data_IF_763914102315
#
_entry.id   IF_763914102315
#
_cell.length_a   1.000
_cell.length_b   1.000
_cell.length_c   1.000
_cell.angle_alpha   90.00
_cell.angle_beta   90.00
_cell.angle_gamma   90.00
#
_symmetry.space_group_name_H-M   'P 1'
#
loop_
_entity.id
_entity.type
_entity.pdbx_description
1 polymer ?
#
# COMPACT_ATOMS: atom_id res chain seq x y z
N UNK A 1 3.20 -2.28 23.13
CA UNK A 1 2.58 -2.48 22.08
C UNK A 1 0.94 -2.52 22.15
N UNK A 2 0.33 -1.78 20.99
CA UNK A 2 -0.67 -1.13 21.20
C UNK A 2 -1.01 -2.18 19.25
N UNK A 3 -1.97 -3.35 20.22
CA UNK A 3 -2.98 -4.38 18.87
C UNK A 3 -3.35 -3.31 17.98
N UNK A 4 -3.65 -3.09 16.38
CA UNK A 4 -3.75 -3.06 15.71
C UNK A 4 -5.69 -2.93 15.71
N UNK A 5 -6.50 -1.75 15.99
CA UNK A 5 -7.92 -2.06 16.11
C UNK A 5 -8.27 -3.09 14.87
N UNK A 6 -9.29 -3.43 14.95
CA UNK A 6 -10.30 -4.59 14.16
C UNK A 6 -10.82 -3.53 12.81
N UNK A 7 -10.66 -4.13 11.73
CA UNK A 7 -10.65 -3.14 10.09
C UNK A 7 -9.21 -2.57 9.74
N UNK A 8 -8.13 -2.62 10.56
CA UNK A 8 -7.02 -2.56 9.92
C UNK A 8 -6.31 -2.76 8.98
N UNK A 9 -6.43 -4.47 8.87
CA UNK A 9 -5.84 -5.28 7.69
C UNK A 9 -6.18 -5.21 6.91
N UNK A 10 -7.69 -4.96 6.67
CA UNK A 10 -8.15 -4.70 5.21
C UNK A 10 -7.59 -3.44 4.33
N UNK A 11 -7.70 -2.14 5.41
CA UNK A 11 -6.66 -0.95 5.16
C UNK A 11 -5.45 -1.28 4.76
N UNK A 12 -4.48 -1.84 5.46
CA UNK A 12 -3.57 -2.42 5.14
C UNK A 12 -2.98 -2.76 4.04
N UNK A 13 -3.87 -3.91 3.42
CA UNK A 13 -4.21 -4.65 2.41
C UNK A 13 -4.00 -3.59 0.89
N UNK A 14 -5.02 -2.76 1.30
CA UNK A 14 -5.39 -1.63 0.48
C UNK A 14 -4.47 -0.54 0.24
N UNK A 15 -3.65 -0.12 1.32
CA UNK A 15 -2.23 0.57 1.06
C UNK A 15 -1.54 -0.20 0.25
N UNK A 16 -0.94 -1.17 0.64
CA UNK A 16 -0.20 -2.18 0.06
C UNK A 16 -0.28 -2.28 -1.34
N UNK A 17 -1.57 -2.40 -2.07
CA UNK A 17 -1.99 -2.84 -3.20
C UNK A 17 -1.99 -1.13 -4.03
N UNK A 18 -2.52 -0.33 -3.74
CA UNK A 18 -2.21 1.10 -4.24
C UNK A 18 -0.52 1.38 -4.41
N UNK A 19 0.10 0.94 -3.34
CA UNK A 19 1.86 1.69 -3.27
C UNK A 19 2.41 0.41 -4.39
N UNK A 20 1.80 -0.57 -4.62
CA UNK A 20 2.24 -1.59 -5.94
C UNK A 20 2.22 -1.22 -7.23
N UNK A 21 0.44 -0.69 -7.27
CA UNK A 21 0.32 -0.21 -8.39
C UNK A 21 1.04 1.30 -8.67
N UNK A 22 1.27 1.81 -8.07
CA UNK A 22 2.20 3.22 -8.01
C UNK A 22 3.34 2.64 -8.76
N UNK A 23 4.22 1.84 -8.00
CA UNK A 23 5.41 1.00 -9.08
C UNK A 23 5.09 0.48 -9.95
N UNK A 24 3.94 -0.38 -10.56
CA UNK A 24 3.97 -1.11 -11.39
C UNK A 24 3.04 -0.21 -12.79
N UNK A 25 2.51 0.87 -12.90
CA UNK A 25 1.90 1.47 -13.54
C UNK A 25 2.35 2.74 -13.74
N UNK A 26 2.38 3.45 -15.24
CA UNK A 26 2.90 4.86 -15.29
C UNK A 26 1.85 5.42 -14.89
N UNK A 27 0.49 5.11 -14.78
CA UNK A 27 -0.73 6.26 -14.82
C UNK A 27 -1.13 6.11 -13.33
N UNK A 28 -0.76 5.20 -12.29
CA UNK A 28 -1.65 5.43 -11.10
C UNK A 28 -2.88 6.00 -10.37
N UNK A 29 -3.82 4.90 -10.02
CA UNK A 29 -5.46 6.07 -9.47
C UNK A 29 -4.99 6.54 -8.62
N UNK A 30 -5.59 8.24 -8.78
CA UNK A 30 -5.39 9.09 -7.66
C UNK A 30 -5.86 8.68 -6.44
N UNK A 31 -5.54 9.23 -5.33
CA UNK A 31 -5.38 8.99 -3.84
C UNK A 31 -7.40 8.98 -3.72
N UNK A 32 -7.69 10.31 -4.47
CA UNK A 32 -9.36 10.25 -4.28
C UNK A 32 -10.20 8.73 -4.71
N UNK A 33 -9.47 8.60 -6.03
CA UNK A 33 -10.44 6.97 -6.27
C UNK A 33 -10.18 6.28 -5.48
N UNK A 34 -9.19 5.76 -4.58
CA UNK A 34 -9.16 5.20 -3.54
C UNK A 34 -9.46 5.41 -2.29
N UNK A 35 -9.91 6.49 -1.92
CA UNK A 35 -10.40 7.35 -1.04
C UNK A 35 -12.22 6.87 -0.96
N UNK A 36 -12.24 7.12 -2.51
CA UNK A 36 -14.22 6.40 -2.59
C UNK A 36 -14.33 5.19 -2.37
N UNK A 37 -13.12 4.35 -3.14
CA UNK A 37 -13.20 2.45 -3.12
C UNK A 37 -13.03 1.97 -1.51
N UNK A 38 -12.45 2.81 -0.68
CA UNK A 38 -12.03 2.02 0.73
C UNK A 38 -12.50 2.57 1.83
N UNK A 39 -13.43 3.61 1.34
CA UNK A 39 -14.12 4.37 2.52
C UNK A 39 -13.67 5.59 3.50
N UNK A 40 -12.16 5.98 3.20
CA UNK A 40 -11.55 6.72 4.21
C UNK A 40 -11.24 7.85 3.55
N UNK A 41 -10.34 8.71 4.23
CA UNK A 41 -10.86 10.07 3.96
C UNK A 41 -10.04 9.99 3.14
N UNK A 42 -8.92 10.73 1.87
CA UNK A 42 -7.59 11.13 1.16
C UNK A 42 -6.55 10.76 1.97
N UNK A 43 -6.76 12.41 3.58
CA UNK A 43 -5.82 12.23 4.23
C UNK A 43 -5.20 11.56 5.11
N UNK A 44 -6.02 10.13 5.35
CA UNK A 44 -5.86 9.63 5.97
C UNK A 44 -5.16 8.64 5.27
N UNK A 45 -5.42 7.93 3.75
CA UNK A 45 -5.09 6.78 2.83
C UNK A 45 -3.16 7.88 3.04
N UNK A 46 -3.28 8.93 2.40
CA UNK A 46 -1.62 9.61 2.56
C UNK A 46 -0.82 9.05 3.94
N UNK A 47 -1.79 9.50 4.87
CA UNK A 47 -1.28 9.16 6.25
C UNK A 47 -0.38 8.16 6.35
N UNK A 48 -1.24 6.93 5.48
CA UNK A 48 -1.46 5.47 6.02
C UNK A 48 -0.03 4.87 4.96
N UNK A 49 -0.19 5.65 3.89
CA UNK A 49 0.86 5.04 3.04
C UNK A 49 2.24 5.68 3.25
N UNK A 50 2.40 6.93 4.13
CA UNK A 50 3.82 7.57 4.39
C UNK A 50 4.50 6.11 5.54
N UNK A 51 2.93 5.79 6.69
CA UNK A 51 3.66 4.70 7.67
C UNK A 51 4.05 3.56 6.99
N UNK A 52 3.17 3.13 6.15
CA UNK A 52 3.46 1.80 5.55
C UNK A 52 5.07 1.89 4.61
N UNK A 53 5.13 2.98 4.21
CA UNK A 53 6.45 3.13 3.31
C UNK A 53 7.64 3.58 4.40
N UNK A 54 7.71 3.68 5.72
CA UNK A 54 7.97 4.16 7.17
C UNK A 54 8.96 2.54 7.43
N UNK A 55 7.88 1.51 7.39
CA UNK A 55 8.07 0.42 7.71
C UNK A 55 8.36 -0.54 7.08
N UNK A 56 8.10 -0.64 5.81
CA UNK A 56 9.47 -1.06 4.90
C UNK A 56 10.83 -0.63 4.53
N UNK A 57 10.98 0.54 5.08
CA UNK A 57 11.95 1.05 4.95
C UNK A 57 12.56 1.78 3.68
N UNK A 58 11.24 1.85 2.67
CA UNK A 58 11.16 2.76 1.77
C UNK A 58 11.41 1.52 0.37
N UNK A 59 11.92 0.41 0.82
CA UNK A 59 12.46 -0.78 -0.27
C UNK A 59 11.16 -1.24 -0.76
N UNK A 60 10.84 -0.66 -1.58
CA UNK A 60 9.91 -1.04 -2.01
C UNK A 60 10.00 -2.23 -3.84
N UNK A 61 10.81 -1.85 -3.81
CA UNK A 61 11.65 -2.88 -5.05
C UNK A 61 11.83 -4.16 -4.95
N UNK A 62 10.91 -5.02 -5.44
CA UNK A 62 11.21 -6.99 -5.71
C UNK A 62 12.37 -7.11 -6.82
N UNK A 63 13.42 -7.39 -6.04
CA UNK A 63 14.34 -8.04 -6.64
C UNK A 63 14.22 -9.54 -7.78
N UNK A 64 14.61 -9.60 -8.84
CA UNK A 64 14.32 -9.91 -10.08
C UNK A 64 14.21 -12.09 -9.60
N UNK A 65 15.22 -11.60 -8.76
CA UNK A 65 15.59 -13.34 -8.09
C UNK A 65 14.26 -13.58 -6.98
N UNK A 66 14.47 -12.47 -6.48
CA UNK A 66 13.10 -13.12 -5.77
C UNK A 66 11.85 -13.37 -6.10
N UNK A 67 11.51 -12.05 -7.18
CA UNK A 67 10.11 -12.32 -8.13
C UNK A 67 10.26 -13.58 -8.75
N UNK A 68 10.88 -14.16 -9.84
CA UNK A 68 10.99 -15.47 -10.20
C UNK A 68 10.87 -16.83 -9.16
N UNK A 69 10.90 -16.71 -8.29
CA UNK A 69 10.71 -17.82 -7.17
C UNK A 69 9.12 -17.05 -6.39
N UNK A 70 8.35 -16.31 -6.24
CA UNK A 70 7.13 -15.97 -6.08
C UNK A 70 6.33 -16.58 -7.57
N UNK A 71 6.95 -16.98 -8.46
CA UNK A 71 6.20 -17.06 -9.75
C UNK A 71 6.02 -18.78 -9.45
N UNK A 72 6.87 -19.06 -9.50
CA UNK A 72 7.41 -20.62 -9.76
C UNK A 72 6.29 -21.96 -8.14
#
# INVERSE_FOLDING_TARGET
RTSPPVGTESHLFTIALMVAQKLAEDRPHSTKSWSRLAGVPSAQIARMERQFLGWIGWDVGVKAEVYERWKA
#
